data_IF_154059991582
#
_entry.id   IF_154059991582
#
_cell.length_a   1.000
_cell.length_b   1.000
_cell.length_c   1.000
_cell.angle_alpha   90.00
_cell.angle_beta   90.00
_cell.angle_gamma   90.00
#
_symmetry.space_group_name_H-M   'P 1'
#
loop_
_entity.id
_entity.type
_entity.pdbx_description
1 polymer ?
#
# COMPACT_ATOMS: atom_id res chain seq x y z
N UNK A 1 27.52 21.11 8.77
CA UNK A 1 28.79 20.56 7.72
C UNK A 1 28.19 20.31 6.26
N UNK A 2 27.65 20.82 5.78
CA UNK A 2 28.09 19.70 4.16
C UNK A 2 29.41 19.24 4.00
N UNK A 3 29.14 17.55 3.47
CA UNK A 3 29.70 17.03 2.93
C UNK A 3 30.90 17.98 1.56
N UNK A 4 31.60 17.93 1.54
CA UNK A 4 32.52 18.40 -0.02
C UNK A 4 31.92 17.09 -0.83
N UNK A 5 31.42 17.60 -1.93
CA UNK A 5 31.38 16.18 -2.86
C UNK A 5 32.65 16.13 -3.87
N UNK A 6 33.07 15.00 -4.29
CA UNK A 6 34.51 15.13 -5.34
C UNK A 6 34.36 15.70 -6.36
N UNK A 7 34.70 15.29 -7.40
CA UNK A 7 34.54 15.82 -8.92
C UNK A 7 33.97 15.11 -9.45
N UNK A 8 34.44 13.75 -9.26
CA UNK A 8 34.03 12.36 -9.86
C UNK A 8 32.13 12.23 -9.32
N UNK A 9 31.67 12.91 -8.48
CA UNK A 9 30.33 12.97 -7.53
C UNK A 9 29.60 13.54 -8.57
N UNK A 10 30.63 15.06 -8.74
CA UNK A 10 29.47 16.13 -9.50
C UNK A 10 28.84 15.49 -11.05
N UNK A 11 29.99 15.39 -11.37
CA UNK A 11 30.48 14.52 -13.33
C UNK A 11 29.15 13.68 -13.18
N UNK A 12 28.89 12.93 -12.10
CA UNK A 12 27.91 11.60 -12.11
C UNK A 12 26.71 12.53 -12.51
N UNK A 13 26.47 13.41 -11.02
CA UNK A 13 25.25 13.81 -10.71
C UNK A 13 24.81 14.86 -12.08
N UNK A 14 25.94 15.45 -12.45
CA UNK A 14 25.80 16.28 -13.99
C UNK A 14 25.13 15.30 -14.93
N UNK A 15 25.90 13.78 -15.58
CA UNK A 15 25.24 12.90 -16.38
C UNK A 15 23.88 12.39 -16.21
N UNK A 16 23.47 12.53 -14.51
CA UNK A 16 22.18 12.00 -14.40
C UNK A 16 20.53 12.94 -14.78
N UNK A 17 21.36 14.63 -14.39
CA UNK A 17 20.67 15.28 -14.66
C UNK A 17 20.55 15.96 -16.52
N UNK A 18 21.48 15.28 -17.20
CA UNK A 18 21.12 15.47 -18.32
C UNK A 18 20.61 14.71 -19.27
N UNK A 19 20.37 13.18 -18.45
CA UNK A 19 19.87 11.51 -18.89
C UNK A 19 18.43 12.41 -18.57
N UNK A 20 18.03 12.67 -17.14
CA UNK A 20 16.56 12.73 -17.04
C UNK A 20 16.35 14.44 -18.04
N UNK A 21 16.80 15.19 -18.41
CA UNK A 21 16.24 15.98 -19.30
C UNK A 21 16.00 15.44 -20.78
N UNK A 22 17.02 14.47 -21.16
CA UNK A 22 16.36 14.38 -22.73
C UNK A 22 15.42 13.18 -22.66
N UNK A 23 15.23 12.36 -21.15
CA UNK A 23 14.00 11.28 -21.26
C UNK A 23 12.61 12.23 -21.80
N UNK A 24 11.95 11.99 -23.06
CA UNK A 24 10.93 11.79 -23.14
C UNK A 24 9.86 10.99 -23.12
N UNK A 25 8.98 11.01 -22.13
CA UNK A 25 8.14 9.72 -21.49
C UNK A 25 7.25 9.26 -22.48
N UNK A 26 6.97 8.07 -22.94
CA UNK A 26 6.21 7.54 -23.92
C UNK A 26 5.07 8.45 -23.63
N UNK A 27 4.01 8.49 -25.07
CA UNK A 27 2.50 9.09 -25.21
C UNK A 27 1.95 7.94 -24.60
N UNK A 28 1.25 8.40 -23.27
CA UNK A 28 -0.22 7.32 -23.54
C UNK A 28 -0.80 6.68 -24.42
N UNK A 29 -0.42 6.06 -25.07
CA UNK A 29 -1.40 5.07 -25.98
C UNK A 29 -2.94 5.44 -25.76
N UNK A 30 -4.13 5.83 -26.49
CA UNK A 30 -5.33 5.77 -25.81
C UNK A 30 -5.64 4.47 -25.73
N UNK A 31 -6.44 3.59 -24.53
CA UNK A 31 -6.49 2.64 -24.42
C UNK A 31 -5.50 1.50 -23.60
N UNK A 32 -4.54 2.31 -23.34
CA UNK A 32 -3.36 1.91 -22.52
C UNK A 32 -3.59 1.12 -21.28
N UNK A 33 -3.46 0.04 -21.04
CA UNK A 33 -3.52 -0.65 -19.83
C UNK A 33 -3.78 0.34 -18.24
N UNK A 34 -4.68 1.03 -18.20
CA UNK A 34 -4.65 1.80 -16.77
C UNK A 34 -4.39 0.51 -15.91
N UNK A 35 -3.82 0.30 -15.05
CA UNK A 35 -3.00 -0.45 -13.81
C UNK A 35 -4.60 0.01 -12.44
N UNK A 36 -5.61 0.10 -12.91
CA UNK A 36 -6.76 0.31 -12.23
C UNK A 36 -7.12 -0.69 -11.73
N UNK A 37 -6.37 -1.35 -10.30
CA UNK A 37 -6.54 -2.62 -9.60
C UNK A 37 -8.38 -2.44 -9.73
N UNK A 38 -9.13 -3.36 -9.96
CA UNK A 38 -10.50 -3.48 -9.52
C UNK A 38 -10.63 -2.89 -7.62
N UNK A 39 -11.34 -2.24 -7.15
CA UNK A 39 -12.25 -2.13 -5.65
C UNK A 39 -13.21 -2.52 -5.75
N UNK A 40 -13.29 -3.67 -4.41
CA UNK A 40 -14.78 -3.47 -3.94
C UNK A 40 -15.18 -2.99 -2.98
N UNK A 41 -16.73 -2.48 -2.84
CA UNK A 41 -16.99 -1.69 -1.46
C UNK A 41 -17.48 -2.81 -0.34
N UNK A 42 -17.03 -2.57 0.84
CA UNK A 42 -17.22 -3.48 1.79
C UNK A 42 -17.74 -2.71 3.11
N UNK A 43 -18.47 -3.55 3.71
CA UNK A 43 -18.51 -2.79 5.37
C UNK A 43 -17.97 -2.80 6.22
N UNK A 44 -17.52 -1.13 6.54
CA UNK A 44 -16.46 -1.79 7.96
C UNK A 44 -17.15 -1.10 9.24
N UNK A 45 -16.63 -1.55 10.12
CA UNK A 45 -17.39 -1.40 11.45
C UNK A 45 -15.70 -0.17 12.07
N UNK A 46 -16.59 0.47 12.24
CA UNK A 46 -15.88 2.16 13.09
C UNK A 46 -15.40 1.72 14.68
N UNK A 47 -13.96 1.94 15.09
CA UNK A 47 -13.19 1.19 15.98
C UNK A 47 -13.08 2.57 17.26
N UNK A 48 -13.30 4.03 16.62
CA UNK A 48 -12.69 5.15 17.00
C UNK A 48 -13.69 5.19 18.38
N UNK A 49 -13.37 5.56 19.60
CA UNK A 49 -14.16 5.96 20.59
C UNK A 49 -15.30 7.53 20.21
N UNK A 50 -14.67 8.11 19.20
CA UNK A 50 -14.92 9.59 18.78
C UNK A 50 -16.28 9.15 17.92
N UNK A 51 -16.26 8.09 17.56
CA UNK A 51 -18.09 7.32 16.62
C UNK A 51 -18.75 7.18 17.48
N UNK A 52 -20.15 7.53 16.73
CA UNK A 52 -21.12 6.73 17.61
C UNK A 52 -21.09 5.09 17.21
N UNK A 53 -22.18 5.00 18.74
CA UNK A 53 -21.84 2.99 19.11
C UNK A 53 -22.36 2.58 17.89
N UNK A 54 -21.66 1.68 17.19
CA UNK A 54 -21.84 0.40 16.55
C UNK A 54 -21.73 1.43 14.94
N UNK A 55 -21.23 2.54 14.61
CA UNK A 55 -20.99 3.44 13.47
C UNK A 55 -20.52 2.22 12.78
N UNK A 56 -20.92 2.06 11.13
CA UNK A 56 -20.20 1.80 9.99
C UNK A 56 -20.03 2.36 8.48
N UNK A 57 -19.19 2.40 7.99
CA UNK A 57 -18.93 2.87 6.56
C UNK A 57 -19.27 1.87 5.81
N UNK A 58 -19.40 2.29 4.30
CA UNK A 58 -19.23 1.84 3.53
C UNK A 58 -17.82 1.99 2.49
N UNK A 59 -16.71 1.19 2.69
CA UNK A 59 -15.29 1.89 2.05
C UNK A 59 -15.35 0.71 0.96
N UNK A 60 -14.22 1.69 -0.13
CA UNK A 60 -13.72 0.97 -1.25
C UNK A 60 -12.19 0.30 -0.80
N UNK A 61 -12.09 -1.31 -0.88
CA UNK A 61 -11.28 -1.83 -0.88
C UNK A 61 -10.96 -2.38 -1.47
N UNK A 62 -8.90 -2.85 -1.97
CA UNK A 62 -8.27 -3.35 -3.34
C UNK A 62 -8.92 -5.23 -3.04
N UNK A 63 -9.61 -5.38 -4.43
CA UNK A 63 -9.91 -6.95 -4.48
C UNK A 63 -8.49 -7.86 -3.95
N UNK A 64 -7.55 -7.17 -4.45
CA UNK A 64 -6.31 -8.49 -4.46
C UNK A 64 -5.63 -7.97 -2.96
N UNK A 65 -5.83 -7.02 -2.44
CA UNK A 65 -5.73 -6.51 -0.89
C UNK A 65 -6.43 -8.00 -0.17
N UNK A 66 -7.50 -7.60 -0.39
CA UNK A 66 -8.64 -8.48 0.27
C UNK A 66 -8.15 -9.73 0.48
N UNK A 67 -8.19 -9.95 -0.84
CA UNK A 67 -7.61 -11.54 -0.98
C UNK A 67 -6.85 -12.24 -0.45
N UNK A 68 -5.75 -11.42 -0.52
CA UNK A 68 -4.43 -11.32 -0.79
C UNK A 68 -3.90 -11.43 1.53
N UNK A 69 -4.74 -11.17 1.90
CA UNK A 69 -5.06 -11.40 3.46
C UNK A 69 -6.12 -12.34 3.96
N UNK A 70 -6.56 -12.89 3.25
CA UNK A 70 -7.54 -14.45 3.49
C UNK A 70 -8.94 -13.84 3.36
N UNK A 71 -9.37 -12.70 2.41
CA UNK A 71 -10.42 -12.19 2.51
C UNK A 71 -11.54 -11.86 3.15
N UNK A 72 -12.58 -11.35 2.49
CA UNK A 72 -13.43 -10.22 3.52
C UNK A 72 -13.64 -10.46 5.20
N UNK A 73 -13.70 -12.27 5.53
CA UNK A 73 -14.25 -12.65 6.79
C UNK A 73 -12.61 -12.52 7.20
N UNK A 74 -12.15 -12.72 6.92
CA UNK A 74 -10.86 -12.91 7.45
C UNK A 74 -9.90 -11.58 8.21
N UNK A 75 -10.35 -10.33 7.55
CA UNK A 75 -10.62 -9.11 7.89
C UNK A 75 -11.23 -8.44 8.73
N UNK A 76 -12.19 -8.97 9.34
CA UNK A 76 -13.85 -9.17 9.94
C UNK A 76 -14.62 -7.95 9.15
N UNK A 77 -14.05 -7.69 7.73
CA UNK A 77 -15.14 -7.13 7.15
C UNK A 77 -16.83 -7.86 6.74
N UNK A 78 -17.51 -6.64 6.10
CA UNK A 78 -18.62 -7.66 5.45
C UNK A 78 -18.89 -6.66 4.08
N UNK A 79 -19.87 -7.91 3.11
CA UNK A 79 -20.15 -7.33 2.22
C UNK A 79 -20.99 -6.19 2.34
N UNK A 80 -20.85 -4.90 0.78
CA UNK A 80 -21.79 -3.87 1.07
C UNK A 80 -22.61 -3.74 1.47
N UNK A 81 -23.23 -3.03 2.65
CA UNK A 81 -24.87 -2.74 3.09
C UNK A 81 -25.32 -1.46 2.18
N UNK A 82 -26.40 -1.39 3.21
CA UNK A 82 -27.04 0.27 2.99
C UNK A 82 -26.43 1.32 4.09
N UNK A 83 -24.87 1.17 4.50
CA UNK A 83 -24.40 2.07 5.71
C UNK A 83 -24.01 3.26 4.89
N UNK A 84 -23.58 4.16 5.68
CA UNK A 84 -23.60 5.58 4.91
C UNK A 84 -22.01 5.25 4.68
N UNK A 85 -21.61 6.29 3.38
CA UNK A 85 -19.99 6.55 3.18
C UNK A 85 -19.39 7.08 4.24
N UNK A 86 -17.61 7.29 4.23
CA UNK A 86 -17.23 7.41 5.09
C UNK A 86 -17.24 8.96 5.25
N UNK A 87 -16.86 9.70 6.18
CA UNK A 87 -16.58 11.02 6.34
C UNK A 87 -15.31 11.20 5.68
N UNK A 88 -15.26 12.83 5.51
CA UNK A 88 -13.97 13.35 4.79
C UNK A 88 -13.02 13.50 5.64
N UNK A 89 -11.98 12.80 5.38
CA UNK A 89 -10.78 12.77 6.32
C UNK A 89 -10.41 11.17 6.58
N UNK A 90 -11.63 10.70 6.94
CA UNK A 90 -11.61 9.06 7.42
C UNK A 90 -10.50 8.45 6.65
N UNK A 91 -9.67 7.57 7.99
CA UNK A 91 -9.15 6.33 7.15
C UNK A 91 -9.03 5.03 8.05
N UNK A 92 -9.71 3.81 7.32
CA UNK A 92 -9.88 2.87 8.32
C UNK A 92 -8.68 2.16 8.40
N UNK A 93 -8.66 1.50 10.15
CA UNK A 93 -7.49 0.48 10.07
C UNK A 93 -7.16 -0.38 8.54
N UNK A 94 -5.57 -0.52 8.41
CA UNK A 94 -5.48 -1.22 7.17
C UNK A 94 -4.22 -2.18 8.20
N UNK A 95 -3.73 -3.44 7.00
CA UNK A 95 -2.98 -3.90 7.07
C UNK A 95 -2.47 -3.90 6.00
N UNK A 96 -0.72 -4.02 5.72
CA UNK A 96 -0.07 -3.59 4.65
C UNK A 96 0.85 -4.98 4.66
N UNK A 97 1.16 -4.91 3.07
CA UNK A 97 2.31 -5.99 3.11
C UNK A 97 3.17 -5.33 1.96
N UNK A 98 4.09 -5.83 2.18
CA UNK A 98 5.29 -5.60 0.82
C UNK A 98 5.82 -7.15 0.64
N UNK A 99 5.60 -8.31 -0.79
CA UNK A 99 6.45 -9.27 -1.01
C UNK A 99 7.59 -9.02 -1.22
N UNK A 100 8.54 -9.40 -0.98
CA UNK A 100 9.50 -9.33 -1.71
C UNK A 100 10.45 -10.47 -2.39
N UNK A 101 11.29 -9.78 -3.12
CA UNK A 101 12.27 -11.00 -3.92
C UNK A 101 13.14 -11.63 -2.94
N UNK A 102 13.31 -13.00 -3.68
CA UNK A 102 14.21 -13.85 -2.72
C UNK A 102 15.55 -13.08 -2.83
N UNK A 103 15.46 -12.74 -4.50
CA UNK A 103 17.44 -12.00 -4.85
C UNK A 103 17.17 -10.69 -5.77
N UNK A 104 16.85 -9.54 -4.72
CA UNK A 104 16.87 -8.01 -5.32
C UNK A 104 18.10 -7.82 -6.45
N UNK A 105 17.17 -7.31 -7.12
CA UNK A 105 17.65 -6.93 -8.41
C UNK A 105 18.46 -5.54 -8.16
N UNK A 106 19.31 -5.44 -9.26
CA UNK A 106 19.93 -3.69 -9.54
C UNK A 106 19.03 -3.21 -10.78
N UNK A 107 18.04 -2.28 -10.63
CA UNK A 107 17.66 -1.63 -11.68
C UNK A 107 17.96 -0.39 -11.93
N UNK A 108 17.47 0.31 -13.02
CA UNK A 108 18.05 1.83 -13.01
C UNK A 108 16.82 2.71 -13.81
N UNK A 109 16.53 3.87 -12.88
CA UNK A 109 15.43 4.58 -12.84
C UNK A 109 15.17 4.88 -13.78
N UNK A 110 13.67 4.82 -14.74
CA UNK A 110 13.47 5.48 -15.63
C UNK A 110 13.59 6.89 -16.02
N UNK A 111 14.50 7.59 -16.93
CA UNK A 111 14.69 8.84 -17.36
C UNK A 111 16.36 9.07 -16.92
N UNK A 112 16.44 9.02 -15.01
CA UNK A 112 17.49 9.15 -15.07
C UNK A 112 18.48 8.44 -14.83
N UNK A 113 18.63 7.19 -15.01
CA UNK A 113 19.12 5.73 -15.57
C UNK A 113 20.39 5.73 -14.53
N UNK A 114 19.81 6.16 -13.15
CA UNK A 114 20.48 6.10 -11.91
C UNK A 114 20.25 4.27 -11.34
N UNK A 115 21.31 3.79 -10.52
CA UNK A 115 20.95 2.18 -10.22
C UNK A 115 20.43 2.76 -9.03
N UNK A 116 19.36 1.46 -8.88
CA UNK A 116 18.63 1.14 -7.48
C UNK A 116 18.63 0.03 -7.35
N UNK A 117 18.42 -0.55 -5.83
CA UNK A 117 18.39 -1.80 -5.46
C UNK A 117 16.93 -2.13 -5.45
N UNK A 118 16.16 -3.00 -5.97
CA UNK A 118 14.73 -3.27 -5.97
C UNK A 118 14.60 -4.56 -5.19
N UNK A 119 13.78 -3.99 -4.05
CA UNK A 119 13.48 -5.30 -3.20
C UNK A 119 12.23 -5.87 -3.27
N UNK A 120 10.94 -5.49 -4.21
CA UNK A 120 9.71 -6.40 -4.52
C UNK A 120 9.63 -7.08 -5.36
N UNK A 121 9.06 -8.36 -4.86
CA UNK A 121 9.07 -9.34 -6.27
C UNK A 121 8.72 -9.15 -7.52
N UNK A 122 9.11 -9.77 -8.34
CA UNK A 122 8.64 -9.57 -9.85
C UNK A 122 10.10 -8.84 -10.24
N UNK A 123 9.59 -9.32 -11.75
CA UNK A 123 10.92 -8.47 -12.71
C UNK A 123 9.91 -6.71 -12.97
N UNK A 124 11.40 -6.34 -13.05
CA UNK A 124 10.61 -4.61 -13.90
C UNK A 124 10.06 -4.95 -14.77
N UNK A 125 8.78 -3.85 -14.86
CA UNK A 125 7.81 -3.93 -15.80
C UNK A 125 6.89 -4.95 -16.13
N UNK A 126 7.13 -6.01 -15.00
CA UNK A 126 6.35 -7.29 -15.14
C UNK A 126 4.53 -6.33 -14.55
N UNK A 127 3.53 -6.95 -14.60
CA UNK A 127 2.30 -7.15 -14.07
C UNK A 127 2.18 -7.22 -12.51
N UNK A 128 3.04 -7.92 -12.09
CA UNK A 128 3.30 -8.47 -10.64
C UNK A 128 3.38 -7.61 -9.50
N UNK A 129 2.13 -7.67 -9.04
CA UNK A 129 1.74 -6.91 -7.58
C UNK A 129 2.85 -7.78 -6.32
N UNK A 130 3.60 -6.52 -5.90
CA UNK A 130 4.14 -6.80 -4.59
C UNK A 130 3.97 -6.44 -3.54
N UNK A 131 2.71 -5.42 -3.58
CA UNK A 131 2.34 -4.33 -2.36
C UNK A 131 0.94 -4.64 -2.43
N UNK A 132 1.11 -4.82 -1.09
CA UNK A 132 -1.07 -4.96 -0.77
C UNK A 132 -1.23 -4.30 0.35
N UNK A 133 -2.57 -4.27 0.19
CA UNK A 133 -3.61 -2.87 1.31
C UNK A 133 -4.74 -3.29 1.67
N UNK A 134 -5.31 -3.64 2.99
CA UNK A 134 -7.14 -4.25 2.70
C UNK A 134 -7.33 -3.52 4.64
N UNK A 135 -8.47 -2.90 4.51
CA UNK A 135 -9.07 -2.61 5.87
C UNK A 135 -9.30 -3.82 6.23
N UNK A 136 -8.90 -3.77 8.01
CA UNK A 136 -8.71 -4.47 9.00
C UNK A 136 -10.09 -3.67 9.81
N UNK A 137 -11.39 -4.99 10.91
CA UNK A 137 -11.59 -3.94 11.47
C UNK A 137 -12.51 -5.04 12.76
N UNK A 138 -12.55 -5.12 14.04
CA UNK A 138 -13.16 -6.09 14.90
C UNK A 138 -14.16 -5.13 15.94
N UNK A 139 -15.54 -5.84 16.62
CA UNK A 139 -15.69 -5.32 17.51
C UNK A 139 -15.60 -4.56 18.74
N UNK A 140 -13.91 -5.02 19.17
CA UNK A 140 -13.14 -4.16 19.68
C UNK A 140 -11.92 -4.13 19.42
N UNK A 141 -10.80 -3.22 20.23
CA UNK A 141 -9.19 -3.28 19.97
C UNK A 141 -8.78 -4.32 20.10
N UNK A 142 -8.94 -4.89 21.49
CA UNK A 142 -8.36 -6.17 22.21
C UNK A 142 -8.91 -7.51 20.82
N UNK A 143 -9.94 -7.51 20.36
CA UNK A 143 -10.29 -8.36 19.05
C UNK A 143 -9.24 -8.03 17.78
N UNK A 144 -9.45 -6.58 17.85
CA UNK A 144 -7.95 -6.21 16.15
C UNK A 144 -7.55 -6.33 16.37
N UNK A 145 -6.33 -6.31 17.46
CA UNK A 145 -5.20 -6.72 17.96
C UNK A 145 -5.08 -8.47 17.53
N UNK A 146 -6.21 -9.19 18.43
CA UNK A 146 -5.92 -10.53 17.82
C UNK A 146 -6.08 -10.95 16.32
N UNK A 147 -6.79 -10.36 15.45
CA UNK A 147 -7.11 -10.68 14.21
C UNK A 147 -5.74 -10.46 13.71
N UNK A 148 -5.25 -8.57 13.81
CA UNK A 148 -4.36 -8.49 13.00
C UNK A 148 -3.01 -9.91 12.96
N UNK A 149 -2.80 -10.06 14.49
CA UNK A 149 -1.63 -11.26 14.78
C UNK A 149 -2.37 -12.16 13.82
N UNK A 150 -3.20 -13.03 13.87
CA UNK A 150 -3.40 -13.83 13.40
C UNK A 150 -3.30 -13.56 11.96
N UNK A 151 -3.54 -12.62 11.28
CA UNK A 151 -3.37 -12.58 10.02
C UNK A 151 -2.02 -12.53 9.59
N UNK A 152 -1.51 -11.44 10.15
CA UNK A 152 0.08 -11.58 10.20
C UNK A 152 1.22 -12.84 10.04
N UNK A 153 0.81 -13.68 11.32
CA UNK A 153 0.81 -15.29 10.97
C UNK A 153 1.03 -16.17 9.93
N UNK A 154 -0.65 -15.81 9.43
CA UNK A 154 -0.71 -16.43 8.34
C UNK A 154 -0.35 -16.01 6.68
N UNK A 155 -0.14 -14.70 6.94
CA UNK A 155 0.67 -14.71 5.51
C UNK A 155 2.03 -14.31 5.39
N UNK A 156 3.00 -14.62 6.72
CA UNK A 156 4.43 -14.81 6.78
C UNK A 156 4.89 -15.79 6.05
N UNK A 157 3.91 -16.70 5.23
CA UNK A 157 4.83 -17.68 4.32
C UNK A 157 4.92 -16.81 3.36
N UNK A 158 4.25 -16.00 2.86
CA UNK A 158 3.40 -15.29 1.38
C UNK A 158 4.47 -14.18 1.28
N UNK A 159 5.03 -13.16 2.36
CA UNK A 159 6.08 -12.68 2.32
C UNK A 159 7.04 -12.61 1.39
N UNK A 160 7.60 -13.38 1.61
CA UNK A 160 9.07 -14.09 0.72
C UNK A 160 10.50 -13.18 0.98
N UNK A 161 12.00 -13.66 0.61
CA UNK A 161 12.74 -13.26 1.04
C UNK A 161 13.21 -12.39 2.11
N UNK A 162 13.91 -12.04 2.89
CA UNK A 162 14.25 -11.58 3.85
C UNK A 162 14.21 -10.00 3.96
N UNK A 163 13.44 -8.86 2.74
CA UNK A 163 12.78 -7.91 2.75
C UNK A 163 11.45 -7.80 2.75
N UNK A 164 11.32 -8.89 3.08
CA UNK A 164 9.38 -9.09 2.97
C UNK A 164 8.94 -8.67 4.39
N UNK A 165 7.86 -7.42 4.00
CA UNK A 165 7.36 -6.66 5.34
C UNK A 165 5.60 -6.82 5.36
N UNK A 166 5.30 -6.74 6.74
CA UNK A 166 3.79 -6.61 6.85
C UNK A 166 3.56 -5.88 8.15
N UNK A 167 2.87 -4.51 8.16
CA UNK A 167 2.71 -4.22 8.94
C UNK A 167 1.52 -3.31 9.33
N UNK A 168 0.76 -2.65 10.10
CA UNK A 168 -0.83 -2.26 10.41
C UNK A 168 -1.00 -0.75 10.80
N UNK A 169 -1.65 -0.19 9.89
CA UNK A 169 -1.68 1.63 10.16
C UNK A 169 -3.28 1.16 10.98
N UNK A 170 -3.10 2.17 12.15
CA UNK A 170 -4.27 2.33 12.92
C UNK A 170 -5.40 3.31 12.01
N UNK A 171 -6.53 3.34 12.98
CA UNK A 171 -7.91 3.88 12.23
C UNK A 171 -7.41 5.63 12.76
N UNK A 172 -7.95 6.47 11.73
CA UNK A 172 -7.71 7.71 11.95
C UNK A 172 -9.18 8.36 11.45
N UNK A 173 -10.04 8.61 12.60
CA UNK A 173 -11.50 9.42 12.60
C UNK A 173 -11.24 10.46 12.46
N UNK A 174 -11.53 11.52 11.83
CA UNK A 174 -11.43 13.25 12.04
C UNK A 174 -12.21 13.73 13.06
N UNK A 175 -11.52 14.30 13.34
CA UNK A 175 -11.71 15.61 14.57
C UNK A 175 -12.71 16.64 14.16
N UNK A 176 -14.19 16.45 14.61
CA UNK A 176 -15.06 17.46 14.14
C UNK A 176 -14.99 18.90 14.39
N UNK A 177 -13.87 19.57 14.95
CA UNK A 177 -13.23 20.39 15.00
C UNK A 177 -12.32 21.40 14.20
N UNK A 178 -12.07 20.80 12.96
CA UNK A 178 -10.85 21.52 11.64
C UNK A 178 -12.05 21.81 10.76
N UNK A 179 -12.80 22.58 11.21
CA UNK A 179 -13.62 23.14 9.63
C UNK A 179 -13.43 25.05 10.05
#
# INVERSE_FOLDING_TARGET
>A
MGRRKSARQIERDLAYAKAREAYNPPLREEGAATQRRPKIAVKYAVLSPLAATDSAFTIQASSSGIQFFGGIAALGLAAQGTDPSEPRGFRPAQVRAMVADSSPAVVRAKGSNRPYVRYGKGTRDSNSQYNYSAPVTAETPAALDTRVKAIFTAIKPSLGGGYGRVWFEAELYPLSSSG
#
